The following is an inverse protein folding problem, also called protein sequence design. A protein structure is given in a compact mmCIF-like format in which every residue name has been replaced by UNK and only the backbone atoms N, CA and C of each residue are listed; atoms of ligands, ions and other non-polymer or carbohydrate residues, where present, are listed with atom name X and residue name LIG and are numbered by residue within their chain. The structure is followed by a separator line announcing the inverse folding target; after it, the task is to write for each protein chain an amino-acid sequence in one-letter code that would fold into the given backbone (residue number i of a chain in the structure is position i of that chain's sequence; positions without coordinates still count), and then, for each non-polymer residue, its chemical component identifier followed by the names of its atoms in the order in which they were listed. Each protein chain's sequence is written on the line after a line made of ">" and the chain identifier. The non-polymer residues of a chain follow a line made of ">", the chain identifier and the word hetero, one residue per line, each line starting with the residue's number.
data_IF_125556283036
#
_entry.id   IF_125556283036
#
_cell.length_a   1.000
_cell.length_b   1.000
_cell.length_c   1.000
_cell.angle_alpha   90.00
_cell.angle_beta   90.00
_cell.angle_gamma   90.00
#
_symmetry.space_group_name_H-M   'P 1'
#
loop_
_entity.id
_entity.type
_entity.pdbx_description
1 polymer ?
#
# COMPACT_ATOMS: atom_id res chain seq x y z
N UNK A 1 -6.19 12.19 -15.64
CA UNK A 1 -5.47 11.83 -14.13
C UNK A 1 -3.84 12.87 -14.14
N UNK A 2 -3.05 13.12 -15.42
CA UNK A 2 -1.95 14.20 -14.89
C UNK A 2 -2.67 15.33 -14.11
N UNK A 3 -3.97 16.09 -14.92
CA UNK A 3 -4.05 17.20 -14.63
C UNK A 3 -4.90 17.36 -13.07
N UNK A 4 -5.54 16.35 -12.83
CA UNK A 4 -5.80 15.91 -11.24
C UNK A 4 -4.68 16.33 -10.65
N UNK A 5 -3.57 15.59 -10.84
CA UNK A 5 -2.19 15.19 -10.15
C UNK A 5 -1.54 16.63 -9.77
N UNK A 6 -1.17 17.60 -11.15
CA UNK A 6 -1.05 18.68 -10.92
C UNK A 6 -1.92 19.89 -10.41
N UNK A 7 -3.42 19.61 -10.10
CA UNK A 7 -4.36 20.65 -9.12
C UNK A 7 -4.04 20.37 -7.93
N UNK A 8 -3.77 18.77 -7.47
CA UNK A 8 -3.08 18.56 -6.26
C UNK A 8 -2.46 18.55 -5.38
N UNK A 9 -0.97 19.26 -6.38
CA UNK A 9 0.25 19.01 -6.21
C UNK A 9 1.32 20.31 -6.99
N UNK A 10 0.71 20.96 -7.61
CA UNK A 10 1.43 22.00 -7.92
C UNK A 10 1.61 23.55 -7.03
N UNK A 11 2.99 23.41 -7.16
CA UNK A 11 3.59 24.96 -6.63
C UNK A 11 3.57 24.04 -4.97
N UNK A 12 3.44 22.57 -4.86
CA UNK A 12 3.85 22.57 -3.79
C UNK A 12 5.02 21.86 -3.14
N UNK A 13 6.23 22.48 -2.44
CA UNK A 13 7.44 21.87 -1.91
C UNK A 13 6.84 20.69 -0.73
N UNK A 14 5.68 20.36 -0.70
CA UNK A 14 5.46 18.87 0.28
C UNK A 14 5.35 17.51 -0.60
N UNK A 15 6.15 16.70 -0.23
CA UNK A 15 5.93 15.26 -0.68
C UNK A 15 4.47 14.68 -0.79
N UNK A 16 4.46 14.28 -2.04
CA UNK A 16 3.11 14.24 -2.38
C UNK A 16 2.95 12.72 -3.51
N UNK A 17 1.58 11.95 -2.88
CA UNK A 17 1.73 10.46 -4.04
C UNK A 17 0.07 10.91 -4.51
N UNK A 18 0.01 10.15 -5.79
CA UNK A 18 -1.18 10.04 -6.42
C UNK A 18 -1.57 8.61 -6.82
N UNK A 19 -2.24 7.56 -6.00
CA UNK A 19 -2.48 6.38 -6.69
C UNK A 19 -3.89 6.72 -7.36
N UNK A 20 -4.72 5.26 -8.22
CA UNK A 20 -5.87 5.40 -8.61
C UNK A 20 -5.64 4.07 -8.82
N UNK A 21 -7.23 3.70 -9.02
CA UNK A 21 -7.67 2.31 -9.51
C UNK A 21 -7.08 1.13 -10.64
N UNK A 22 -7.50 0.34 -10.41
CA UNK A 22 -6.98 -0.38 -11.71
C UNK A 22 -8.33 -1.75 -12.35
N UNK A 23 -8.08 -1.68 -13.92
CA UNK A 23 -9.12 -2.57 -14.07
C UNK A 23 -8.39 -4.23 -14.58
N UNK A 24 -9.02 -4.76 -13.95
CA UNK A 24 -8.60 -6.06 -13.93
C UNK A 24 -8.78 -7.03 -15.00
N UNK A 25 -7.76 -7.71 -15.99
CA UNK A 25 -7.80 -8.40 -17.21
C UNK A 25 -7.29 -9.48 -17.04
N UNK A 26 -8.21 -10.44 -18.11
CA UNK A 26 -7.40 -11.98 -18.04
C UNK A 26 -5.83 -12.08 -18.61
N UNK A 27 -5.76 -13.62 -19.72
CA UNK A 27 -4.64 -13.56 -20.16
C UNK A 27 -5.00 -13.20 -21.95
N UNK A 28 -6.25 -12.91 -22.21
CA UNK A 28 -6.49 -12.72 -23.49
C UNK A 28 -6.74 -10.84 -23.26
N UNK A 29 -6.89 -10.23 -21.91
CA UNK A 29 -7.05 -8.84 -22.09
C UNK A 29 -8.72 -8.61 -21.73
N UNK A 30 -9.05 -9.48 -21.93
CA UNK A 30 -10.98 -9.39 -21.49
C UNK A 30 -10.98 -9.26 -19.87
N UNK A 31 -11.63 -8.25 -19.79
CA UNK A 31 -12.30 -7.63 -18.61
C UNK A 31 -12.72 -8.47 -17.79
N UNK A 32 -11.99 -8.81 -16.29
CA UNK A 32 -12.51 -9.24 -15.49
C UNK A 32 -13.44 -8.50 -14.34
N UNK A 33 -12.87 -7.38 -14.25
CA UNK A 33 -13.65 -6.74 -13.07
C UNK A 33 -12.95 -4.62 -13.78
N UNK A 34 -14.24 -4.34 -13.79
CA UNK A 34 -13.84 -2.63 -13.54
C UNK A 34 -13.32 -1.86 -12.96
N UNK A 35 -12.94 -2.39 -11.24
CA UNK A 35 -12.50 -1.70 -10.61
C UNK A 35 -11.81 -3.28 -9.48
N UNK A 36 -10.29 -2.80 -8.94
CA UNK A 36 -9.81 -3.78 -8.29
C UNK A 36 -10.20 -3.35 -7.11
N UNK A 37 -10.53 -2.32 -6.81
CA UNK A 37 -10.72 -2.26 -5.03
C UNK A 37 -12.08 -2.66 -4.51
N UNK A 38 -13.01 -2.32 -5.83
CA UNK A 38 -14.55 -2.72 -5.88
C UNK A 38 -14.87 -4.29 -5.85
N UNK A 39 -14.03 -5.18 -6.59
CA UNK A 39 -14.03 -6.47 -6.43
C UNK A 39 -13.43 -6.97 -5.29
N UNK A 40 -12.62 -6.38 -4.41
CA UNK A 40 -11.98 -7.18 -3.45
C UNK A 40 -12.66 -6.51 -2.11
N UNK A 41 -13.43 -5.57 -2.02
CA UNK A 41 -13.99 -5.12 -1.38
C UNK A 41 -13.46 -4.26 0.02
N UNK A 42 -12.21 -4.04 -0.41
CA UNK A 42 -11.20 -3.15 -0.06
C UNK A 42 -11.45 -1.70 -0.39
N UNK A 43 -11.41 -0.63 0.70
CA UNK A 43 -11.66 0.79 0.83
C UNK A 43 -10.17 1.40 0.53
N UNK A 44 -10.08 1.90 -0.84
CA UNK A 44 -8.92 2.63 -1.33
C UNK A 44 -8.57 3.73 -0.09
N UNK A 45 -9.07 4.48 0.43
CA UNK A 45 -8.68 5.65 1.31
C UNK A 45 -7.94 5.12 2.31
N UNK A 46 -8.19 3.54 2.99
CA UNK A 46 -7.27 3.28 3.77
C UNK A 46 -5.74 3.24 3.09
N UNK A 47 -5.44 3.58 2.30
CA UNK A 47 -3.82 4.05 2.05
C UNK A 47 -3.41 5.42 2.42
N UNK A 48 -4.53 5.84 2.13
CA UNK A 48 -3.98 7.95 2.17
C UNK A 48 -3.98 7.76 4.28
N UNK A 49 -3.88 6.80 4.85
CA UNK A 49 -3.91 6.98 5.91
C UNK A 49 -2.45 5.70 6.89
N UNK A 50 -2.27 6.46 7.99
CA UNK A 50 -0.61 6.05 8.47
C UNK A 50 -0.60 4.47 8.82
N UNK A 51 -2.01 4.59 9.88
CA UNK A 51 -2.49 3.52 10.50
C UNK A 51 -3.08 2.52 9.82
N UNK A 52 -3.50 2.36 9.12
CA UNK A 52 -3.62 1.27 7.94
C UNK A 52 -2.18 0.91 6.90
N UNK A 53 -1.17 1.93 6.53
CA UNK A 53 -0.10 1.44 5.56
C UNK A 53 0.58 0.64 6.33
N UNK A 54 0.81 1.06 7.69
CA UNK A 54 1.51 -0.11 8.86
C UNK A 54 1.45 -1.50 9.12
N UNK A 55 -0.11 -1.66 8.52
CA UNK A 55 -0.63 -3.04 8.58
C UNK A 55 -0.51 -3.57 7.59
N UNK A 56 -1.22 -3.19 6.21
CA UNK A 56 -1.36 -3.44 4.61
C UNK A 56 -1.74 -2.24 3.67
N UNK A 57 -0.52 -2.38 2.76
CA UNK A 57 -0.93 -1.29 1.76
C UNK A 57 -1.17 -2.03 0.37
N UNK A 58 -2.32 -1.67 -0.41
CA UNK A 58 -3.00 -2.30 -1.18
C UNK A 58 -2.82 -1.34 -2.64
N UNK A 59 -2.35 -0.82 -2.68
CA UNK A 59 -1.54 0.37 -3.84
C UNK A 59 -0.21 -0.32 -4.51
N UNK A 60 -0.83 -0.30 -6.07
CA UNK A 60 0.26 -0.88 -6.38
C UNK A 60 1.33 0.15 -7.73
N UNK A 61 2.71 -0.04 -7.53
CA UNK A 61 3.32 0.91 -8.52
C UNK A 61 3.08 1.72 -9.59
N UNK A 62 2.10 0.73 -10.95
CA UNK A 62 1.87 1.22 -11.69
C UNK A 62 0.95 1.70 -11.72
N UNK A 63 -0.19 2.21 -10.47
CA UNK A 63 -0.95 3.24 -10.36
C UNK A 63 -0.33 4.18 -9.83
N UNK A 64 0.26 4.68 -9.60
CA UNK A 64 0.77 5.61 -8.82
C UNK A 64 2.12 6.93 -9.72
N UNK A 65 1.90 8.01 -9.02
CA UNK A 65 2.42 8.94 -9.56
C UNK A 65 3.18 10.06 -8.35
N UNK A 66 4.49 10.36 -8.28
CA UNK A 66 5.54 10.97 -7.05
C UNK A 66 5.55 12.02 -7.49
N UNK A 67 6.04 13.28 -7.20
CA UNK A 67 6.67 14.60 -6.91
C UNK A 67 7.88 14.90 -6.57
N UNK A 68 8.91 15.66 -7.17
CA UNK A 68 10.00 15.53 -7.04
C UNK A 68 10.68 15.74 -5.37
N UNK A 69 9.88 16.37 -4.77
CA UNK A 69 10.02 16.48 -3.22
C UNK A 69 9.66 14.79 -2.26
N UNK A 70 8.83 14.25 -2.84
CA UNK A 70 8.89 12.57 -2.25
C UNK A 70 10.26 12.49 -2.47
N UNK A 71 10.54 12.09 -3.82
CA UNK A 71 11.77 11.38 -4.46
C UNK A 71 13.04 11.89 -3.73
N UNK A 72 13.53 13.37 -3.46
CA UNK A 72 14.09 13.87 -2.68
C UNK A 72 14.17 12.98 -1.43
N UNK A 73 13.11 12.97 -0.50
CA UNK A 73 13.41 12.21 0.78
C UNK A 73 13.30 10.88 0.97
N UNK A 74 12.48 10.02 -0.13
CA UNK A 74 12.66 8.71 -0.12
C UNK A 74 13.45 8.01 -0.19
N UNK A 75 14.43 8.86 -1.45
CA UNK A 75 16.26 8.31 -1.92
C UNK A 75 16.82 8.33 -0.94
N UNK A 76 17.84 7.34 -0.92
CA UNK A 76 18.07 6.48 -1.54
C UNK A 76 16.74 5.19 -1.46
N UNK A 77 16.46 4.35 -2.13
CA UNK A 77 15.41 3.50 -1.84
C UNK A 77 16.39 2.44 -0.33
N UNK A 78 15.66 1.89 0.72
CA UNK A 78 15.81 0.77 1.52
C UNK A 78 16.42 -0.19 0.96
N UNK A 79 17.31 -0.96 1.32
CA UNK A 79 17.82 -2.26 0.93
C UNK A 79 16.42 -3.39 0.86
N UNK A 80 16.75 -3.76 -0.50
CA UNK A 80 15.74 -5.15 -0.78
C UNK A 80 15.26 -5.57 0.19
N UNK A 81 15.99 -6.35 1.15
CA UNK A 81 16.12 -7.35 2.21
C UNK A 81 15.08 -6.52 3.26
N UNK A 82 14.90 -5.20 3.64
CA UNK A 82 14.00 -4.39 4.62
C UNK A 82 12.83 -3.91 3.59
N UNK A 83 12.54 -3.59 2.45
CA UNK A 83 11.45 -3.45 1.35
C UNK A 83 10.61 -4.84 1.59
N UNK A 84 9.49 -4.48 1.19
CA UNK A 84 8.80 -5.58 0.33
C UNK A 84 8.29 -5.45 -1.03
N UNK A 85 8.13 -4.03 -1.15
CA UNK A 85 8.19 -3.43 -2.37
C UNK A 85 8.78 -2.18 -2.19
N UNK A 86 8.92 -1.62 -3.63
CA UNK A 86 9.11 -0.08 -3.65
C UNK A 86 8.15 0.69 -3.44
N UNK A 87 7.01 0.35 -4.36
CA UNK A 87 5.80 0.90 -4.25
C UNK A 87 5.39 1.82 -2.86
N UNK A 88 5.32 0.41 -1.21
CA UNK A 88 4.98 0.42 -0.10
C UNK A 88 5.52 1.12 0.51
N UNK A 89 7.03 1.34 -0.03
CA UNK A 89 8.02 2.99 0.57
C UNK A 89 7.95 3.96 0.51
N UNK A 90 7.59 4.06 -1.10
CA UNK A 90 7.02 5.61 -1.76
C UNK A 90 5.84 6.41 -0.61
N UNK A 91 5.13 4.67 -1.15
CA UNK A 91 3.48 5.74 0.04
C UNK A 91 3.40 5.49 1.28
N UNK A 92 4.48 4.70 2.49
CA UNK A 92 4.53 5.19 3.62
C UNK A 92 5.07 6.56 3.58
N UNK A 93 6.09 7.00 2.87
CA UNK A 93 6.97 8.08 2.86
C UNK A 93 6.22 9.05 2.34
N UNK A 94 4.92 9.01 1.98
CA UNK A 94 4.17 10.22 1.19
C UNK A 94 3.46 10.27 2.51
N UNK A 95 2.75 9.28 2.96
CA UNK A 95 1.88 9.30 4.03
C UNK A 95 2.15 10.04 5.14
N UNK A 96 3.34 10.06 5.77
CA UNK A 96 4.11 10.17 6.51
C UNK A 96 4.75 11.48 6.91
N UNK A 97 5.26 11.79 5.59
CA UNK A 97 6.02 13.42 5.31
C UNK A 97 5.08 14.40 4.81
N UNK A 98 3.84 13.83 3.94
CA UNK A 98 2.85 14.72 3.53
C UNK A 98 1.63 14.38 2.96
N UNK A 99 1.42 14.17 1.71
CA UNK A 99 -0.16 13.76 1.47
C UNK A 99 -0.13 12.49 0.45
N UNK A 100 -0.92 11.77 0.53
CA UNK A 100 -1.36 11.04 -0.61
C UNK A 100 -2.68 11.10 -0.99
N UNK A 101 -3.25 10.80 -2.56
CA UNK A 101 -4.24 11.25 -2.65
C UNK A 101 -4.64 9.52 -3.73
N UNK A 102 -6.27 9.79 -3.29
CA UNK A 102 -6.71 8.67 -4.41
C UNK A 102 -7.58 9.63 -5.61
N UNK A 103 -7.71 8.49 -6.80
CA UNK A 103 -8.66 8.77 -7.55
C UNK A 103 -9.13 7.49 -7.99
N UNK A 104 -10.41 7.50 -8.12
CA UNK A 104 -11.80 6.41 -8.24
C UNK A 104 -11.25 6.35 -10.04
N UNK A 105 -10.32 5.70 -10.41
CA UNK A 105 -10.25 5.83 -11.94
C UNK A 105 -9.63 4.23 -12.26
N UNK A 106 -9.51 3.67 -13.50
CA UNK A 106 -8.81 2.79 -13.92
C UNK A 106 -7.69 3.38 -14.36
N UNK A 107 -7.06 3.13 -14.32
CA UNK A 107 -5.35 3.75 -14.58
C UNK A 107 -5.39 2.63 -15.72
N UNK A 108 -4.87 1.48 -15.28
CA UNK A 108 -4.20 0.80 -16.31
C UNK A 108 -4.98 -1.08 -16.38
N UNK A 109 -4.94 -1.59 -16.95
CA UNK A 109 -5.68 -3.09 -17.06
C UNK A 109 -4.55 -3.79 -16.95
N UNK A 110 -4.93 -4.31 -15.26
CA UNK A 110 -3.90 -5.30 -14.75
C UNK A 110 -4.30 -6.65 -14.85
N UNK A 111 -3.26 -7.64 -15.52
CA UNK A 111 -3.50 -8.54 -15.71
C UNK A 111 -3.53 -9.61 -14.86
N UNK A 112 -5.08 -10.46 -14.49
CA UNK A 112 -4.37 -11.54 -13.24
C UNK A 112 -4.59 -12.97 -13.90
N UNK A 113 -3.06 -13.41 -13.96
CA UNK A 113 -2.72 -14.52 -14.07
C UNK A 113 -3.26 -15.38 -13.03
N UNK A 114 -3.57 -17.10 -13.07
CA UNK A 114 -3.89 -17.58 -12.25
C UNK A 114 -3.23 -18.24 -11.63
N UNK A 115 -1.99 -17.77 -11.80
CA UNK A 115 -0.88 -18.21 -10.37
C UNK A 115 -0.25 -16.84 -9.55
N UNK A 116 -1.30 -15.86 -9.93
CA UNK A 116 -1.00 -14.36 -8.90
C UNK A 116 -1.45 -15.07 -7.36
N UNK A 117 0.04 -14.83 -6.96
CA UNK A 117 -0.84 -15.09 -5.38
C UNK A 117 -1.15 -13.83 -4.59
N UNK A 118 -1.40 -12.99 -5.12
CA UNK A 118 -2.16 -11.98 -4.83
C UNK A 118 -3.67 -11.29 -5.37
N UNK A 119 -3.89 -12.22 -6.07
CA UNK A 119 -5.49 -12.22 -6.70
C UNK A 119 -6.43 -12.95 -5.85
N UNK A 120 -7.40 -11.73 -5.24
CA UNK A 120 -8.78 -12.59 -4.48
C UNK A 120 -9.79 -13.73 -4.86
N UNK A 121 -9.75 -14.54 -5.61
CA UNK A 121 -10.20 -15.78 -6.01
C UNK A 121 -10.87 -16.10 -4.87
N UNK A 122 -12.28 -16.17 -4.34
CA UNK A 122 -12.71 -17.11 -3.08
C UNK A 122 -12.06 -18.49 -2.75
N UNK A 123 -11.06 -18.88 -1.91
CA UNK A 123 -10.72 -20.15 -1.71
C UNK A 123 -11.72 -20.59 -1.04
N UNK A 124 -11.98 -22.14 -1.16
CA UNK A 124 -12.44 -23.10 -0.23
C UNK A 124 -11.83 -23.30 0.97
N UNK A 125 -13.05 -23.79 2.15
CA UNK A 125 -12.36 -23.85 3.45
C UNK A 125 -10.97 -24.82 3.51
N UNK A 126 -11.24 -25.32 3.21
CA UNK A 126 -9.99 -26.69 3.06
C UNK A 126 -8.64 -26.23 2.27
N UNK A 127 -8.86 -24.96 1.59
CA UNK A 127 -7.65 -24.50 0.54
C UNK A 127 -7.08 -23.59 1.83
N UNK A 128 -8.11 -22.44 2.33
CA UNK A 128 -7.54 -22.20 3.43
C UNK A 128 -7.19 -22.40 4.66
N UNK A 129 -7.55 -23.48 5.10
CA UNK A 129 -6.84 -24.22 6.42
C UNK A 129 -5.71 -24.86 5.73
N UNK A 130 -5.24 -25.82 4.57
CA UNK A 130 -4.24 -25.85 4.37
C UNK A 130 -2.89 -24.79 4.14
N UNK A 131 -3.40 -23.43 3.97
CA UNK A 131 -2.46 -22.51 3.32
C UNK A 131 -2.03 -21.76 4.42
N UNK A 132 -3.48 -22.49 5.59
CA UNK A 132 -2.64 -20.87 6.74
C UNK A 132 -1.43 -21.08 7.31
N UNK A 133 -1.12 -22.06 7.82
CA UNK A 133 1.06 -21.50 8.68
C UNK A 133 1.61 -20.97 7.54
N UNK A 134 1.46 -21.06 5.80
CA UNK A 134 2.21 -20.27 4.70
C UNK A 134 1.60 -18.81 5.06
N UNK A 135 -0.01 -18.66 4.85
CA UNK A 135 -0.52 -16.93 5.46
C UNK A 135 0.13 -16.41 6.35
N UNK A 136 0.20 -17.14 7.43
CA UNK A 136 0.78 -16.63 8.77
C UNK A 136 2.11 -16.11 8.84
N UNK A 137 3.05 -17.17 7.98
CA UNK A 137 4.39 -17.16 7.58
C UNK A 137 4.58 -15.66 6.31
N UNK A 138 3.56 -15.53 5.95
CA UNK A 138 3.83 -14.16 4.87
C UNK A 138 3.07 -12.99 5.68
N UNK A 139 2.53 -13.29 6.42
CA UNK A 139 1.40 -11.94 7.19
C UNK A 139 3.46 -11.54 7.80
N UNK A 140 3.99 -12.36 8.72
CA UNK A 140 4.55 -11.87 10.03
C UNK A 140 6.22 -11.46 8.84
N UNK A 141 6.69 -12.29 7.64
CA UNK A 141 7.50 -11.48 6.90
C UNK A 141 6.99 -9.86 6.95
N UNK A 142 6.07 -9.69 6.00
CA UNK A 142 5.24 -8.42 6.05
C UNK A 142 5.49 -7.36 6.91
N UNK A 143 4.67 -7.76 7.99
CA UNK A 143 5.20 -7.14 9.24
C UNK A 143 6.70 -6.54 9.73
N UNK A 144 7.35 -7.97 9.64
CA UNK A 144 8.98 -7.78 9.97
C UNK A 144 9.35 -6.66 8.82
N UNK A 145 9.69 -6.65 7.54
CA UNK A 145 9.51 -5.78 6.68
C UNK A 145 9.24 -4.54 6.99
N UNK A 146 7.88 -3.98 7.39
CA UNK A 146 7.43 -2.98 8.04
C UNK A 146 8.08 -2.34 8.72
N UNK A 147 8.35 -3.27 9.91
CA UNK A 147 8.86 -2.69 10.88
C UNK A 147 10.30 -2.40 10.84
N UNK A 148 10.91 -2.72 9.87
CA UNK A 148 12.29 -2.34 9.73
C UNK A 148 12.37 -0.96 8.69
N UNK A 149 11.39 -1.12 7.69
CA UNK A 149 11.20 0.34 7.06
C UNK A 149 10.98 1.50 8.11
N UNK A 150 9.89 1.61 9.06
CA UNK A 150 9.60 2.15 10.10
C UNK A 150 10.87 2.77 10.72
N UNK A 151 11.85 1.68 11.12
CA UNK A 151 13.62 1.79 11.53
C UNK A 151 13.88 3.08 10.64
N UNK A 152 13.80 2.26 9.30
CA UNK A 152 14.87 3.37 8.18
C UNK A 152 14.23 4.92 8.79
N UNK A 153 12.74 5.10 8.48
CA UNK A 153 12.50 6.66 8.61
C UNK A 153 13.03 6.95 10.00
N UNK A 154 12.84 6.30 11.02
CA UNK A 154 13.20 6.79 12.67
C UNK A 154 14.61 7.29 12.51
N UNK A 155 15.72 6.28 11.56
CA UNK A 155 16.98 6.71 11.51
C UNK A 155 17.00 7.88 10.37
N UNK A 156 16.18 7.80 10.09
CA UNK A 156 16.65 9.31 8.55
C UNK A 156 15.93 10.78 9.14
N UNK A 157 15.17 10.42 10.58
CA UNK A 157 14.71 11.45 11.07
C UNK A 157 13.41 12.07 10.49
N UNK A 158 12.84 11.17 9.62
CA UNK A 158 12.05 11.45 8.49
C UNK A 158 10.36 11.37 9.47
N UNK A 159 10.62 10.45 10.23
CA UNK A 159 9.11 9.64 11.25
C UNK A 159 8.34 11.28 11.56
N UNK A 160 7.46 11.29 11.54
CA UNK A 160 6.34 12.27 12.22
C UNK A 160 5.92 11.80 13.79
N UNK A 161 5.78 12.59 14.30
CA UNK A 161 5.83 12.47 15.74
C UNK A 161 4.76 11.01 16.17
N UNK A 162 3.26 11.20 15.35
CA UNK A 162 1.69 10.81 15.11
C UNK A 162 2.69 9.37 14.36
N UNK A 163 3.64 9.17 13.89
CA UNK A 163 4.07 7.45 13.35
C UNK A 163 4.53 6.88 14.77
N UNK A 164 5.39 7.09 15.03
CA UNK A 164 5.66 6.75 16.49
C UNK A 164 4.68 5.90 17.30
N UNK A 165 3.43 6.83 17.23
CA UNK A 165 2.02 6.34 18.60
C UNK A 165 1.75 4.71 17.38
N UNK A 166 1.80 4.85 15.84
CA UNK A 166 1.12 3.50 15.37
C UNK A 166 2.16 2.52 15.23
N UNK A 167 3.61 2.93 15.11
CA UNK A 167 4.33 1.88 14.93
C UNK A 167 4.68 0.97 16.33
N UNK A 168 4.54 1.59 17.70
CA UNK A 168 4.10 0.64 18.57
C UNK A 168 3.11 -0.67 18.63
N UNK A 169 3.55 -1.83 18.96
CA UNK A 169 3.10 -3.00 18.85
C UNK A 169 1.81 -2.91 19.34
N UNK A 170 1.75 -2.47 21.01
CA UNK A 170 0.50 -2.23 21.36
C UNK A 170 -0.81 -1.35 21.08
N UNK A 171 -0.14 -0.13 20.46
CA UNK A 171 -1.31 0.59 19.40
C UNK A 171 -1.62 -0.38 17.67
N UNK A 172 -1.11 -1.21 17.82
CA UNK A 172 -1.14 -2.15 16.56
C UNK A 172 -2.33 -2.96 16.89
N UNK A 173 -2.08 -3.66 18.25
CA UNK A 173 -2.86 -4.50 18.69
C UNK A 173 -4.32 -4.12 18.72
N UNK A 174 -4.46 -3.13 19.44
CA UNK A 174 -5.64 -2.16 20.14
C UNK A 174 -6.50 -1.57 18.43
N UNK A 175 -5.60 -1.19 17.55
CA UNK A 175 -6.29 -1.00 16.22
C UNK A 175 -6.62 -2.19 15.30
N UNK A 176 -6.17 -3.38 15.70
CA UNK A 176 -6.08 -4.65 15.19
C UNK A 176 -8.11 -4.74 15.43
N UNK A 177 -8.02 -4.72 17.23
CA UNK A 177 -9.17 -5.31 17.94
C UNK A 177 -10.49 -4.49 17.37
N UNK A 178 -10.36 -3.05 17.47
CA UNK A 178 -11.34 -2.22 17.30
C UNK A 178 -12.09 -2.08 16.18
N UNK A 179 -10.89 -2.42 14.96
CA UNK A 179 -11.52 -1.84 13.61
C UNK A 179 -11.48 -2.83 12.22
N UNK A 180 -10.64 -4.31 12.71
CA UNK A 180 -10.73 -5.11 12.12
C UNK A 180 -11.16 -6.56 12.22
N UNK A 181 -11.41 -7.05 13.89
CA UNK A 181 -12.30 -7.88 14.27
C UNK A 181 -13.66 -7.25 14.56
N UNK A 182 -13.75 -6.21 14.89
CA UNK A 182 -15.45 -5.60 14.88
C UNK A 182 -16.21 -5.74 13.61
#
# INVERSE_FOLDING_TARGET
>A
MIDYYIEQTDDTDQPSLLFTDMVLVDKNSEILASSFYKELEIDPHYNQELKYLTWRCTSYGCTMMVNRPLLNQALPLPQDEDVTMHDNWLILCAANLGKVYYMDYGSVFYRQHESNHTGGRRRSLIQKIKSFKLQLKKINTARIKREKQIDVLLQRKLAHPEFIKFSSLDNKFDFFKSNILS
#
